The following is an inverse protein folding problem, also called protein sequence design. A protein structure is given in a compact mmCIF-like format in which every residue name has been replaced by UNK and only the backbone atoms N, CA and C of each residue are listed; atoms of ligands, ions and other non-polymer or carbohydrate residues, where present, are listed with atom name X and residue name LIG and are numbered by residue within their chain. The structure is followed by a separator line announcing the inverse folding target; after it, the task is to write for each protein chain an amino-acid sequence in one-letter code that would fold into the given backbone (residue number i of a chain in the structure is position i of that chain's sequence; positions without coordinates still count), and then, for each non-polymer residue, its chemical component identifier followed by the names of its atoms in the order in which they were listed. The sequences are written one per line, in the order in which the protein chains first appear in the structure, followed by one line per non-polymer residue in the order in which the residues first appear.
data_IF_574040000419
#
_entry.id   IF_574040000419
#
_cell.length_a   1.000
_cell.length_b   1.000
_cell.length_c   1.000
_cell.angle_alpha   90.00
_cell.angle_beta   90.00
_cell.angle_gamma   90.00
#
_symmetry.space_group_name_H-M   'P 1'
#
loop_
_entity.id
_entity.type
_entity.pdbx_description
1 polymer ?
#
# COMPACT_ATOMS: atom_id res chain seq x y z
N UNK A 1 18.01 5.66 -46.59
CA UNK A 1 18.51 3.93 -45.75
C UNK A 1 18.67 4.14 -44.23
N UNK A 2 20.10 4.85 -44.21
CA UNK A 2 20.88 4.84 -42.76
C UNK A 2 19.98 5.88 -41.65
N UNK A 3 19.66 6.53 -42.12
CA UNK A 3 18.37 7.71 -41.41
C UNK A 3 17.42 6.81 -41.06
N UNK A 4 16.67 6.06 -41.98
CA UNK A 4 15.77 4.91 -41.15
C UNK A 4 15.57 4.01 -40.26
N UNK A 5 16.84 3.09 -41.04
CA UNK A 5 17.05 2.10 -39.83
C UNK A 5 17.92 3.12 -38.18
N UNK A 6 18.54 4.23 -38.42
CA UNK A 6 18.64 5.06 -37.11
C UNK A 6 17.40 5.17 -36.51
N UNK A 7 16.22 5.61 -37.02
CA UNK A 7 15.06 5.85 -36.37
C UNK A 7 14.66 4.52 -35.75
N UNK A 8 14.26 3.37 -36.54
CA UNK A 8 13.73 2.25 -36.36
C UNK A 8 14.81 1.87 -35.12
N UNK A 9 16.04 1.78 -35.22
CA UNK A 9 16.63 1.48 -33.47
C UNK A 9 16.61 1.94 -32.21
N UNK A 10 15.65 3.40 -32.86
CA UNK A 10 15.75 4.10 -31.76
C UNK A 10 14.37 3.91 -30.80
N UNK A 11 13.36 3.92 -31.96
CA UNK A 11 12.06 3.65 -31.73
C UNK A 11 11.83 2.32 -31.11
N UNK A 12 12.50 0.86 -31.20
CA UNK A 12 12.39 -0.42 -30.22
C UNK A 12 13.00 0.01 -29.15
N UNK A 13 14.49 0.39 -28.99
CA UNK A 13 15.05 1.04 -27.84
C UNK A 13 14.19 1.71 -26.91
N UNK A 14 13.45 2.73 -27.70
CA UNK A 14 12.03 3.38 -26.44
C UNK A 14 10.92 2.74 -26.10
N UNK A 15 10.55 1.84 -26.93
CA UNK A 15 9.66 0.65 -26.63
C UNK A 15 10.08 -0.17 -25.61
N UNK A 16 11.36 -1.06 -25.92
CA UNK A 16 12.01 -1.80 -24.87
C UNK A 16 12.10 -1.26 -22.90
N UNK A 17 12.48 -0.03 -22.97
CA UNK A 17 12.75 1.03 -21.98
C UNK A 17 11.41 1.29 -21.44
N UNK A 18 10.45 1.41 -22.33
CA UNK A 18 9.51 1.68 -21.82
C UNK A 18 8.50 -0.12 -21.03
N UNK A 19 9.49 -0.85 -21.53
CA UNK A 19 8.23 -2.39 -20.96
C UNK A 19 9.28 -2.00 -19.73
N UNK A 20 10.70 -1.93 -19.73
CA UNK A 20 11.39 -2.16 -18.40
C UNK A 20 10.50 -1.49 -17.32
N UNK A 21 10.53 0.05 -17.56
CA UNK A 21 9.92 1.11 -16.85
C UNK A 21 8.55 0.57 -16.29
N UNK A 22 7.52 -0.10 -16.88
CA UNK A 22 6.14 -0.87 -16.57
C UNK A 22 6.35 -1.31 -15.53
N UNK A 23 7.07 -2.72 -15.82
CA UNK A 23 7.68 -3.55 -14.66
C UNK A 23 8.27 -3.45 -13.79
N UNK A 24 9.24 -2.31 -14.05
CA UNK A 24 10.10 -2.42 -12.33
C UNK A 24 9.27 -1.08 -11.68
N UNK A 25 7.99 -0.52 -12.21
CA UNK A 25 6.92 0.25 -11.16
C UNK A 25 5.76 -0.57 -10.38
N UNK A 26 5.96 -1.90 -11.58
CA UNK A 26 4.57 -2.84 -11.06
C UNK A 26 5.41 -3.19 -9.99
N UNK A 27 6.23 -3.85 -9.76
CA UNK A 27 7.48 -4.88 -9.03
C UNK A 27 7.43 -4.22 -7.65
N UNK A 28 7.56 -2.50 -7.73
CA UNK A 28 8.14 -1.74 -6.58
C UNK A 28 6.33 -1.91 -5.67
N UNK A 29 5.63 -1.60 -6.77
CA UNK A 29 4.15 -1.38 -6.61
C UNK A 29 3.83 -2.43 -5.22
N UNK A 30 4.11 -3.48 -5.77
CA UNK A 30 3.71 -4.95 -5.25
C UNK A 30 4.63 -4.97 -4.13
N UNK A 31 5.74 -4.46 -4.09
CA UNK A 31 6.51 -5.30 -2.46
C UNK A 31 6.14 -4.06 -1.73
N UNK A 32 5.98 -2.81 -2.23
CA UNK A 32 4.96 -1.62 -1.28
C UNK A 32 3.50 -2.33 -0.65
N UNK A 33 2.87 -2.79 -1.34
CA UNK A 33 1.58 -3.57 -1.01
C UNK A 33 1.86 -4.17 -0.28
N UNK A 34 2.35 -5.45 -0.57
CA UNK A 34 3.14 -6.50 0.51
C UNK A 34 3.22 -6.44 1.69
N UNK A 35 4.11 -5.43 1.78
CA UNK A 35 5.12 -4.45 3.50
C UNK A 35 4.01 -3.62 3.27
N UNK A 36 2.86 -2.88 3.28
CA UNK A 36 1.96 -2.41 4.08
C UNK A 36 0.88 -3.21 4.65
N UNK A 37 0.71 -4.35 4.13
CA UNK A 37 -0.05 -5.42 4.28
C UNK A 37 0.33 -6.38 5.75
N UNK A 38 1.61 -6.47 5.90
CA UNK A 38 2.24 -6.60 6.95
C UNK A 38 2.21 -5.64 7.97
N UNK A 39 2.19 -4.43 7.67
CA UNK A 39 2.12 -2.97 8.66
C UNK A 39 0.79 -3.11 9.56
N UNK A 40 -0.54 -3.23 8.66
CA UNK A 40 -1.71 -3.55 9.08
C UNK A 40 -1.92 -4.93 10.09
N UNK A 41 -1.73 -5.69 9.56
CA UNK A 41 -1.51 -6.87 10.54
C UNK A 41 -0.79 -6.54 12.09
N UNK A 42 0.54 -6.36 11.81
CA UNK A 42 1.34 -5.54 13.05
C UNK A 42 0.33 -4.51 13.93
N UNK A 43 0.43 -3.09 13.18
CA UNK A 43 -0.86 -2.57 13.81
C UNK A 43 -2.04 -2.95 14.38
N UNK A 44 -2.49 -4.02 13.94
CA UNK A 44 -4.17 -4.91 14.70
C UNK A 44 -3.27 -5.14 15.74
N UNK A 45 -2.11 -6.24 15.50
CA UNK A 45 -1.89 -7.01 16.64
C UNK A 45 -1.53 -6.38 18.04
N UNK A 46 -1.26 -4.70 17.69
CA UNK A 46 -0.21 -4.20 18.68
C UNK A 46 -1.51 -3.21 19.19
N UNK A 47 -3.21 -2.87 18.73
CA UNK A 47 -3.86 -2.62 19.42
C UNK A 47 -4.43 -3.40 19.79
N UNK A 48 -5.02 -4.42 19.81
CA UNK A 48 -5.27 -5.74 20.17
C UNK A 48 -4.48 -6.04 21.64
N UNK A 49 -3.55 -6.30 21.56
CA UNK A 49 -1.69 -6.32 22.66
C UNK A 49 -2.29 -5.11 23.69
N UNK A 50 -2.61 -3.78 23.46
CA UNK A 50 -2.27 -2.74 24.15
C UNK A 50 -4.00 -2.93 24.84
N UNK A 51 -4.86 -3.01 24.44
CA UNK A 51 -6.52 -3.22 25.06
C UNK A 51 -6.19 -4.18 25.89
N UNK A 52 -5.60 -5.51 25.43
CA UNK A 52 -5.28 -6.18 26.70
C UNK A 52 -4.32 -5.98 27.90
N UNK A 53 -3.54 -5.33 27.56
CA UNK A 53 -2.75 -4.98 28.93
C UNK A 53 -3.34 -3.71 29.63
N UNK A 54 -4.31 -2.68 29.31
CA UNK A 54 -5.56 -1.75 29.80
C UNK A 54 -6.03 -2.72 30.37
N UNK A 55 -6.78 -3.82 30.30
CA UNK A 55 -7.55 -4.05 30.95
C UNK A 55 -7.32 -5.57 32.22
N UNK A 56 -5.79 -5.52 32.00
CA UNK A 56 -5.34 -6.38 33.22
C UNK A 56 -4.79 -4.95 34.50
N UNK A 57 -4.72 -3.82 34.18
CA UNK A 57 -4.32 -2.59 34.43
C UNK A 57 -5.17 -1.88 35.36
N UNK A 58 -6.54 -2.39 34.25
CA UNK A 58 -7.90 -1.21 34.58
C UNK A 58 -8.32 -2.67 36.39
N UNK A 59 -8.10 -3.64 36.16
CA UNK A 59 -8.38 -4.62 36.78
C UNK A 59 -7.51 -4.57 38.65
N UNK A 60 -5.99 -4.35 38.60
CA UNK A 60 -5.07 -4.24 39.35
C UNK A 60 -5.40 -3.28 39.87
N UNK A 61 -5.94 -1.68 39.22
CA UNK A 61 -6.32 -0.49 39.91
C UNK A 61 -7.59 -0.84 40.84
N UNK A 62 -8.42 -1.55 40.28
CA UNK A 62 -9.76 -1.94 41.05
C UNK A 62 -9.41 -2.78 42.37
N UNK A 63 -8.43 -3.35 42.38
CA UNK A 63 -7.89 -3.85 43.38
C UNK A 63 -6.65 -3.32 44.45
N UNK A 64 -6.14 -2.11 43.86
CA UNK A 64 -5.74 -1.30 44.88
C UNK A 64 -4.04 -1.10 44.53
N UNK A 65 -3.80 -2.50 43.58
CA UNK A 65 -2.42 -2.64 43.25
C UNK A 65 -1.82 -1.85 42.22
N UNK A 66 -2.27 -0.82 41.70
CA UNK A 66 -1.72 -0.21 40.57
C UNK A 66 -2.04 1.55 40.82
N UNK A 67 -1.43 2.53 40.95
CA UNK A 67 -1.92 3.97 40.77
C UNK A 67 -2.81 4.24 39.31
N UNK A 68 -3.59 5.40 39.60
CA UNK A 68 -4.43 6.39 38.39
C UNK A 68 -3.67 6.44 37.61
N UNK A 69 -1.72 7.02 37.87
CA UNK A 69 -1.20 7.10 36.55
C UNK A 69 -0.65 6.14 35.66
N UNK A 70 -0.60 4.94 36.38
CA UNK A 70 -0.12 3.70 35.72
C UNK A 70 -1.50 3.42 34.68
N UNK A 71 -3.03 3.57 35.47
CA UNK A 71 -4.09 3.19 34.45
C UNK A 71 -3.98 4.37 33.53
N UNK A 72 -3.55 5.99 34.04
CA UNK A 72 -3.66 6.78 32.71
C UNK A 72 -2.08 6.76 31.26
N UNK A 73 -1.24 6.05 31.85
CA UNK A 73 0.14 5.54 31.25
C UNK A 73 -0.82 4.63 29.92
N UNK A 74 -1.18 3.17 30.44
CA UNK A 74 -1.56 2.30 29.48
C UNK A 74 -2.96 2.67 28.73
N UNK A 75 -4.04 3.49 29.28
CA UNK A 75 -4.83 4.06 28.05
C UNK A 75 -4.07 5.23 27.10
N UNK A 76 -2.91 6.11 27.30
CA UNK A 76 -2.12 6.33 26.54
C UNK A 76 -1.83 5.47 25.43
N UNK A 77 -1.17 4.39 25.91
CA UNK A 77 -0.48 3.47 24.98
C UNK A 77 -1.68 2.78 24.28
N UNK A 78 -2.72 2.66 24.58
CA UNK A 78 -4.13 1.86 23.63
C UNK A 78 -4.03 3.57 22.86
N UNK A 79 -4.45 4.51 22.82
CA UNK A 79 -4.38 5.51 22.05
C UNK A 79 -3.63 6.01 20.71
N UNK A 80 -1.92 5.82 21.26
CA UNK A 80 -1.20 5.63 20.64
C UNK A 80 -1.22 4.23 19.38
N UNK A 81 -1.32 3.38 19.90
CA UNK A 81 -1.49 2.01 19.46
C UNK A 81 -2.59 1.79 18.40
N UNK A 82 -3.99 2.68 18.89
CA UNK A 82 -5.03 2.23 17.64
C UNK A 82 -4.77 3.57 16.94
N UNK A 83 -3.87 5.12 17.09
CA UNK A 83 -3.62 5.83 15.86
C UNK A 83 -2.99 5.19 14.90
N UNK A 84 -2.04 4.14 15.27
CA UNK A 84 -0.73 3.40 14.57
C UNK A 84 -1.44 2.22 13.47
N UNK A 85 -2.54 1.91 14.20
CA UNK A 85 -3.41 1.38 13.47
C UNK A 85 -3.95 1.79 12.39
N UNK A 86 -4.77 2.60 12.67
CA UNK A 86 -5.28 3.55 11.59
C UNK A 86 -4.48 3.94 10.79
N UNK A 87 -3.57 4.42 11.15
CA UNK A 87 -2.59 5.14 9.52
C UNK A 87 -1.90 3.92 9.03
N UNK A 88 -1.41 3.22 9.39
CA UNK A 88 -1.61 1.59 8.75
C UNK A 88 -2.18 0.98 7.74
N UNK A 89 -3.17 0.82 8.59
CA UNK A 89 -4.86 1.11 7.56
C UNK A 89 -4.40 1.84 6.08
N UNK A 90 -4.79 3.45 6.32
CA UNK A 90 -4.20 4.48 5.42
C UNK A 90 -3.41 4.18 4.45
N UNK A 91 -2.29 3.81 5.08
CA UNK A 91 -0.83 3.53 4.00
C UNK A 91 -1.15 2.24 3.24
N UNK A 92 -2.02 0.76 3.76
CA UNK A 92 -1.99 0.02 3.06
C UNK A 92 -3.56 0.58 1.86
N UNK A 93 -4.15 1.11 2.20
CA UNK A 93 -5.42 1.08 1.06
C UNK A 93 -4.38 2.14 0.17
N UNK A 94 -3.54 3.07 0.44
CA UNK A 94 -2.90 3.65 -0.71
C UNK A 94 -2.07 2.89 -1.38
N UNK A 95 -0.91 2.15 -0.64
CA UNK A 95 -0.27 1.07 -1.30
C UNK A 95 -0.89 0.12 -2.64
N UNK A 96 -2.52 -0.11 -1.61
CA UNK A 96 -2.99 -1.18 -2.73
C UNK A 96 -3.63 -0.35 -4.33
N UNK A 97 -3.61 0.74 -3.92
CA UNK A 97 -4.27 1.88 -4.93
C UNK A 97 -3.04 2.09 -6.18
N UNK A 98 -2.17 2.00 -5.20
CA UNK A 98 -0.90 2.49 -6.28
C UNK A 98 -0.22 1.15 -7.07
N UNK A 99 -0.49 0.05 -6.50
CA UNK A 99 -0.09 -1.09 -6.93
C UNK A 99 -1.28 -1.62 -8.22
N UNK A 100 -2.47 -1.52 -7.86
CA UNK A 100 -3.45 -1.16 -9.17
C UNK A 100 -3.36 -0.44 -10.26
N UNK A 101 -2.54 0.58 -10.08
CA UNK A 101 -2.44 1.71 -10.82
C UNK A 101 -0.85 1.10 -11.74
N UNK A 102 -0.20 0.80 -11.17
CA UNK A 102 0.45 0.20 -11.39
C UNK A 102 0.59 -0.97 -12.50
N UNK A 103 -0.05 -1.92 -12.22
CA UNK A 103 -0.68 -2.79 -13.11
C UNK A 103 -1.34 -2.81 -14.12
N UNK A 104 -1.47 -1.06 -14.51
CA UNK A 104 -2.61 -0.62 -15.55
C UNK A 104 -4.14 -1.13 -15.57
N UNK A 105 -4.43 -1.70 -14.42
CA UNK A 105 -5.34 -1.92 -13.93
C UNK A 105 -6.99 -1.04 -13.07
N UNK A 106 -5.95 0.23 -13.15
CA UNK A 106 -7.11 1.20 -12.54
C UNK A 106 -7.97 1.92 -13.80
N UNK A 107 -7.70 1.50 -14.56
CA UNK A 107 -8.74 2.16 -15.80
C UNK A 107 -9.71 0.76 -15.68
N UNK A 108 -9.70 -0.11 -16.22
CA UNK A 108 -10.67 -1.06 -15.79
C UNK A 108 -11.36 -1.29 -14.09
N UNK A 109 -10.68 -1.07 -13.37
CA UNK A 109 -11.18 -1.25 -11.95
C UNK A 109 -12.16 -0.37 -11.53
N UNK A 110 -11.82 1.07 -12.37
CA UNK A 110 -12.87 2.30 -11.79
C UNK A 110 -13.75 2.14 -12.88
N UNK A 111 -14.18 1.27 -13.44
CA UNK A 111 -14.99 1.05 -14.53
C UNK A 111 -15.06 1.87 -15.60
N UNK A 112 -14.23 2.43 -15.83
CA UNK A 112 -13.61 2.93 -17.50
C UNK A 112 -13.17 1.96 -18.59
N UNK A 113 -14.16 1.75 -19.07
CA UNK A 113 -13.67 0.95 -20.38
C UNK A 113 -12.77 1.49 -20.87
N UNK A 114 -11.64 0.72 -21.39
CA UNK A 114 -10.65 0.57 -22.31
C UNK A 114 -11.15 0.67 -23.85
N UNK A 115 -11.84 1.29 -24.44
CA UNK A 115 -12.22 1.86 -25.35
C UNK A 115 -10.56 2.19 -26.26
N UNK A 116 -10.05 1.83 -27.06
CA UNK A 116 -9.43 2.68 -27.99
C UNK A 116 -8.00 2.04 -28.63
N UNK A 117 -7.57 1.58 -27.83
CA UNK A 117 -6.25 0.68 -28.28
C UNK A 117 -6.53 -0.43 -29.91
N UNK A 118 -7.64 -0.85 -30.06
CA UNK A 118 -7.97 -1.93 -31.28
C UNK A 118 -8.24 -1.31 -32.03
N UNK A 119 -8.46 -0.32 -32.79
CA UNK A 119 -9.34 -0.10 -33.07
C UNK A 119 -7.87 0.84 -34.59
N UNK A 120 -7.09 0.51 -35.02
CA UNK A 120 -6.17 1.40 -35.46
C UNK A 120 -6.17 0.66 -36.74
N UNK A 121 -6.69 1.06 -37.57
CA UNK A 121 -6.28 0.63 -39.13
C UNK A 121 -5.12 0.01 -39.55
N UNK A 122 -4.86 -1.68 -39.97
CA UNK A 122 -3.77 -1.51 -40.86
C UNK A 122 -3.14 -0.90 -41.79
N UNK A 123 -1.88 -0.13 -41.42
CA UNK A 123 -1.50 0.95 -42.22
C UNK A 123 -0.47 -0.45 -43.88
N UNK A 124 -1.21 -0.82 -44.56
CA UNK A 124 -0.78 -0.97 -46.12
C UNK A 124 0.52 -0.28 -46.65
#
# INVERSE_FOLDING_TARGET
MQQAEGKQKISASQVEQAKLDVLQRASVAYANWTGARGREEAGLAQSESAHKTRDVYQNEYKLGKRSLNDLLTVEQDVFQAQSAEINANYDGWVAAVNYAAAVNNLIPLAGIKQGLYNDLPDLK
#
